data_IF_258027623297
#
_entry.id   IF_258027623297
#
_cell.length_a   1.000
_cell.length_b   1.000
_cell.length_c   1.000
_cell.angle_alpha   90.00
_cell.angle_beta   90.00
_cell.angle_gamma   90.00
#
_symmetry.space_group_name_H-M   'P 1'
#
loop_
_entity.id
_entity.type
_entity.pdbx_description
1 polymer ?
#
# COMPACT_ATOMS: atom_id res chain seq x y z
N UNK A 1 35.28 -7.84 -1.02
CA UNK A 1 34.88 -7.17 -2.37
C UNK A 1 33.38 -7.77 -3.03
N UNK A 2 33.23 -8.53 -3.44
CA UNK A 2 32.23 -9.57 -4.11
C UNK A 2 30.98 -9.62 -3.22
N UNK A 3 31.05 -8.82 -2.38
CA UNK A 3 29.92 -8.93 -1.85
C UNK A 3 29.09 -7.96 -1.02
N UNK A 4 29.55 -6.74 -1.66
CA UNK A 4 28.79 -5.35 -1.40
C UNK A 4 27.62 -5.20 -2.51
N UNK A 5 27.45 -6.14 -3.07
CA UNK A 5 26.71 -6.10 -4.41
C UNK A 5 25.05 -7.00 -4.31
N UNK A 6 25.05 -7.99 -3.67
CA UNK A 6 23.85 -8.89 -3.31
C UNK A 6 22.52 -8.13 -2.51
N UNK A 7 23.05 -7.10 -1.95
CA UNK A 7 21.94 -5.91 -0.97
C UNK A 7 20.72 -5.46 -1.64
N UNK A 8 20.95 -5.35 -2.44
CA UNK A 8 20.06 -3.89 -2.50
C UNK A 8 19.08 -4.61 -3.65
N UNK A 9 18.86 -5.88 -4.41
CA UNK A 9 17.68 -5.68 -5.49
C UNK A 9 17.48 -7.26 -5.91
N UNK A 10 16.61 -7.46 -5.06
CA UNK A 10 15.87 -8.87 -5.21
C UNK A 10 13.90 -7.75 -4.78
N UNK A 11 13.56 -7.36 -5.59
CA UNK A 11 11.93 -7.26 -4.88
C UNK A 11 11.14 -7.57 -6.38
N UNK A 12 10.60 -8.33 -6.20
CA UNK A 12 9.71 -9.19 -7.56
C UNK A 12 8.84 -8.20 -7.87
N UNK A 13 8.35 -8.08 -9.63
CA UNK A 13 7.26 -7.06 -9.94
C UNK A 13 5.79 -8.31 -9.26
N UNK A 14 5.32 -7.10 -8.82
CA UNK A 14 3.79 -7.29 -8.37
C UNK A 14 3.46 -5.83 -9.29
N UNK A 15 2.45 -6.36 -10.54
CA UNK A 15 1.61 -5.65 -11.13
C UNK A 15 0.39 -5.27 -10.10
N UNK A 16 0.13 -3.89 -9.56
CA UNK A 16 -0.68 -3.85 -8.88
C UNK A 16 -1.98 -3.33 -9.73
N UNK A 17 -3.04 -4.22 -10.38
CA UNK A 17 -4.25 -3.62 -10.85
C UNK A 17 -5.05 -2.91 -10.03
N UNK A 18 -4.97 -1.28 -10.09
CA UNK A 18 -6.12 -0.52 -9.46
C UNK A 18 -7.44 -0.77 -9.76
N UNK A 19 -8.15 -1.48 -9.14
CA UNK A 19 -9.46 -1.93 -9.41
C UNK A 19 -10.42 -1.24 -8.38
N UNK A 20 -10.38 -0.66 -7.80
CA UNK A 20 -11.19 0.50 -7.24
C UNK A 20 -12.45 0.86 -7.81
N UNK A 21 -14.10 0.50 -7.33
CA UNK A 21 -15.15 1.06 -7.62
C UNK A 21 -16.09 -0.29 -6.80
N UNK A 22 -16.33 -0.21 -5.51
CA UNK A 22 -17.66 -0.56 -5.13
C UNK A 22 -18.67 0.58 -5.66
N UNK A 23 -19.18 0.03 -6.66
CA UNK A 23 -20.74 0.52 -6.39
C UNK A 23 -21.69 -0.03 -5.45
N UNK A 24 -21.53 0.88 -4.75
CA UNK A 24 -22.47 0.01 -3.25
C UNK A 24 -22.62 2.13 -3.10
N UNK A 25 -23.28 3.23 -3.54
CA UNK A 25 -23.58 3.90 -3.11
C UNK A 25 -24.64 4.14 -2.51
N UNK A 26 -24.56 4.11 -1.09
CA UNK A 26 -25.29 4.10 -0.29
C UNK A 26 -25.92 6.21 -0.06
N UNK A 27 -27.01 6.24 -0.71
CA UNK A 27 -27.88 7.58 -0.78
C UNK A 27 -27.75 8.09 0.92
N UNK A 28 -27.06 8.97 1.07
CA UNK A 28 -26.51 10.14 2.07
C UNK A 28 -27.38 11.07 1.97
N UNK A 29 -28.71 11.25 2.52
CA UNK A 29 -29.32 12.68 2.26
C UNK A 29 -30.45 12.15 3.48
N UNK A 30 -29.66 12.83 4.80
CA UNK A 30 -30.49 14.09 5.37
C UNK A 30 -29.61 13.72 7.06
N UNK A 31 -29.43 15.02 7.17
CA UNK A 31 -29.05 15.92 8.54
C UNK A 31 -28.64 15.39 9.63
N UNK A 32 -27.80 15.14 10.47
CA UNK A 32 -27.52 15.87 11.21
C UNK A 32 -27.95 16.03 12.55
N UNK A 33 -28.14 15.09 13.26
CA UNK A 33 -28.81 15.34 14.68
C UNK A 33 -27.17 14.60 15.48
N UNK A 34 -26.39 15.12 16.42
CA UNK A 34 -25.59 14.64 16.91
C UNK A 34 -26.44 14.31 18.34
N UNK A 35 -26.61 13.19 18.81
CA UNK A 35 -26.52 12.90 19.72
C UNK A 35 -25.94 11.46 20.01
N UNK A 36 -25.44 11.62 21.26
CA UNK A 36 -23.76 10.78 21.33
C UNK A 36 -24.74 9.75 22.19
N UNK A 37 -25.03 8.49 21.77
CA UNK A 37 -25.01 7.22 22.42
C UNK A 37 -23.97 5.95 21.58
N UNK A 38 -23.53 5.54 22.16
CA UNK A 38 -22.38 4.33 22.04
C UNK A 38 -22.96 3.45 21.12
N UNK A 39 -22.55 3.37 19.94
CA UNK A 39 -22.92 2.22 18.70
C UNK A 39 -21.91 1.33 19.01
N UNK A 40 -21.21 1.10 20.58
CA UNK A 40 -19.65 -0.43 20.37
C UNK A 40 -20.66 -1.30 21.35
N UNK A 41 -21.07 -2.45 20.89
CA UNK A 41 -21.19 -3.74 21.46
C UNK A 41 -22.82 -4.34 21.30
N UNK A 42 -23.04 -4.76 19.82
CA UNK A 42 -24.13 -5.58 19.94
C UNK A 42 -23.19 -6.97 19.34
N UNK A 43 -23.35 -8.16 20.41
CA UNK A 43 -22.71 -9.35 20.19
C UNK A 43 -23.69 -10.09 19.24
N UNK A 44 -23.55 -10.43 17.83
CA UNK A 44 -24.07 -11.37 17.16
C UNK A 44 -23.64 -12.84 18.06
N UNK A 45 -24.94 -13.48 18.40
CA UNK A 45 -24.83 -15.03 18.72
C UNK A 45 -24.52 -15.75 17.97
N UNK A 46 -22.97 -16.31 17.62
CA UNK A 46 -22.75 -17.03 17.32
C UNK A 46 -23.52 -18.46 18.02
N UNK A 47 -24.77 -18.88 17.52
CA UNK A 47 -24.95 -20.33 17.70
C UNK A 47 -25.63 -20.14 16.28
N UNK A 48 -25.29 -21.26 15.62
CA UNK A 48 -25.79 -22.75 14.52
C UNK A 48 -27.12 -22.90 14.12
N UNK A 49 -27.79 -22.46 15.95
CA UNK A 49 -29.11 -22.82 16.05
C UNK A 49 -29.97 -22.20 14.90
N UNK A 50 -29.59 -20.16 15.31
CA UNK A 50 -30.35 -19.54 14.53
C UNK A 50 -30.51 -19.36 12.86
N UNK A 51 -28.92 -20.45 12.51
CA UNK A 51 -29.18 -20.36 10.81
C UNK A 51 -29.92 -21.45 10.11
N UNK A 52 -30.31 -22.71 10.99
CA UNK A 52 -30.93 -23.40 10.79
C UNK A 52 -32.39 -23.18 10.06
N UNK A 53 -32.93 -22.07 11.54
CA UNK A 53 -34.77 -21.81 11.32
C UNK A 53 -34.75 -21.05 10.21
N UNK A 54 -33.54 -19.95 9.62
CA UNK A 54 -34.25 -19.23 8.63
C UNK A 54 -34.20 -19.77 6.81
N UNK A 55 -32.91 -20.87 7.09
CA UNK A 55 -33.29 -22.06 5.78
C UNK A 55 -34.53 -22.84 5.55
N UNK A 56 -35.59 -23.05 6.78
CA UNK A 56 -36.57 -23.58 6.98
C UNK A 56 -37.89 -23.31 7.02
N UNK A 57 -37.74 -21.89 7.03
CA UNK A 57 -39.21 -20.92 6.81
C UNK A 57 -39.46 -21.07 5.67
N UNK A 58 -40.45 -20.71 5.47
CA UNK A 58 -41.68 -21.43 4.38
C UNK A 58 -41.76 -19.57 3.79
N UNK A 59 -42.53 -19.40 1.76
CA UNK A 59 -42.34 -18.51 2.07
C UNK A 59 -43.87 -17.97 2.44
N UNK A 60 -44.86 -18.61 3.20
CA UNK A 60 -45.91 -18.43 3.84
C UNK A 60 -45.66 -17.98 5.18
N UNK A 61 -45.36 -18.28 6.36
CA UNK A 61 -44.48 -18.07 7.44
C UNK A 61 -43.61 -16.91 7.31
N UNK A 62 -42.98 -16.36 6.09
CA UNK A 62 -42.34 -15.20 6.03
C UNK A 62 -43.74 -14.09 6.27
N UNK A 63 -44.53 -14.50 5.21
CA UNK A 63 -45.84 -13.49 4.94
C UNK A 63 -46.40 -12.67 6.21
N UNK A 64 -46.36 -13.80 6.97
CA UNK A 64 -46.96 -13.62 8.73
C UNK A 64 -46.31 -12.64 9.48
N UNK A 65 -44.84 -12.71 9.54
CA UNK A 65 -44.13 -12.47 10.44
C UNK A 65 -44.64 -10.53 10.63
N UNK A 66 -44.52 -10.88 11.68
CA UNK A 66 -44.78 -9.13 12.18
C UNK A 66 -43.04 -8.70 13.10
N UNK A 67 -42.97 -7.49 12.81
CA UNK A 67 -41.80 -6.75 13.44
C UNK A 67 -42.33 -5.21 14.43
N UNK A 68 -41.52 -5.07 15.53
CA UNK A 68 -41.72 -4.03 16.26
C UNK A 68 -41.31 -2.67 15.65
N UNK A 69 -40.45 -3.10 14.68
CA UNK A 69 -39.52 -1.94 14.00
C UNK A 69 -39.34 -2.02 12.31
N UNK A 70 -38.90 -1.25 12.00
CA UNK A 70 -38.38 -1.03 10.37
C UNK A 70 -37.31 -1.75 10.88
N UNK A 71 -36.39 -1.21 11.46
CA UNK A 71 -34.92 -1.93 11.11
C UNK A 71 -35.10 -3.26 11.86
N UNK A 72 -35.47 -4.22 12.67
CA UNK A 72 -35.49 -4.98 12.76
C UNK A 72 -35.93 -6.28 11.47
N UNK A 73 -37.30 -5.37 10.93
CA UNK A 73 -37.76 -6.24 9.81
C UNK A 73 -36.75 -6.04 8.46
N UNK A 74 -35.80 -5.06 8.18
CA UNK A 74 -34.96 -4.77 7.47
C UNK A 74 -33.49 -5.58 7.65
N UNK A 75 -33.09 -5.89 8.73
CA UNK A 75 -32.45 -6.92 9.60
C UNK A 75 -33.06 -8.28 9.10
N UNK A 76 -33.91 -8.53 9.74
CA UNK A 76 -34.63 -9.85 9.19
C UNK A 76 -34.04 -10.10 7.87
N UNK A 77 -34.36 -9.42 6.79
CA UNK A 77 -34.81 -9.88 4.87
C UNK A 77 -32.98 -10.11 5.19
N UNK A 78 -32.25 -8.89 5.42
CA UNK A 78 -30.81 -9.22 5.43
C UNK A 78 -30.16 -10.18 5.79
N UNK A 79 -30.43 -11.14 6.80
CA UNK A 79 -29.86 -12.09 7.33
C UNK A 79 -30.51 -13.40 6.13
N UNK A 80 -31.83 -13.00 6.07
CA UNK A 80 -32.39 -14.23 5.21
C UNK A 80 -31.58 -14.10 3.54
N UNK A 81 -31.40 -13.02 3.30
CA UNK A 81 -30.60 -12.67 1.74
C UNK A 81 -29.15 -13.44 2.09
N UNK A 82 -28.19 -13.36 2.90
CA UNK A 82 -27.08 -13.74 3.38
C UNK A 82 -27.12 -14.96 3.33
N UNK A 83 -28.38 -16.03 3.82
CA UNK A 83 -28.33 -17.23 4.34
C UNK A 83 -28.99 -18.12 2.85
N UNK A 84 -29.74 -17.31 2.16
CA UNK A 84 -30.06 -18.16 0.85
C UNK A 84 -29.22 -17.49 -0.28
N UNK A 85 -28.22 -16.59 0.06
CA UNK A 85 -26.66 -16.61 -0.61
C UNK A 85 -26.59 -15.33 -1.54
N UNK A 86 -27.52 -14.49 -1.38
CA UNK A 86 -27.66 -12.96 -2.66
C UNK A 86 -27.69 -11.64 -1.23
N UNK A 87 -27.37 -10.76 -1.95
CA UNK A 87 -27.35 -9.37 -0.81
C UNK A 87 -28.83 -8.55 -1.19
N UNK A 88 -29.57 -8.40 0.21
CA UNK A 88 -30.65 -7.51 0.21
C UNK A 88 -30.30 -6.46 -0.64
N UNK A 89 -30.70 -4.84 -1.17
CA UNK A 89 -30.69 -3.85 -1.09
C UNK A 89 -32.14 -3.42 -0.46
N UNK A 90 -31.62 -2.30 0.10
CA UNK A 90 -33.12 -1.17 0.30
C UNK A 90 -33.19 -0.45 -0.98
N UNK A 91 -34.80 -0.63 -1.65
CA UNK A 91 -35.16 0.22 -2.19
C UNK A 91 -36.48 1.31 -2.32
N UNK A 92 -37.33 1.08 -2.82
CA UNK A 92 -38.41 2.12 -2.29
C UNK A 92 -39.17 2.21 -0.94
N UNK A 93 -39.26 3.35 -0.49
CA UNK A 93 -39.46 4.03 0.41
C UNK A 93 -40.93 4.87 0.59
N UNK A 94 -41.75 4.52 1.03
CA UNK A 94 -43.18 5.23 1.16
C UNK A 94 -43.54 6.17 2.33
N UNK A 95 -43.85 7.66 2.30
CA UNK A 95 -43.96 8.64 3.37
C UNK A 95 -45.72 8.52 3.68
N UNK A 96 -46.03 8.68 4.80
CA UNK A 96 -47.35 9.68 5.06
C UNK A 96 -47.08 11.37 4.34
N UNK A 97 -48.45 12.16 4.83
CA UNK A 97 -48.41 13.11 4.71
C UNK A 97 -47.48 13.66 6.25
N UNK A 98 -47.19 13.41 7.04
CA UNK A 98 -46.49 13.77 8.21
C UNK A 98 -44.74 13.61 8.16
N UNK A 99 -44.78 12.87 6.86
CA UNK A 99 -43.40 12.67 6.51
C UNK A 99 -43.51 11.37 7.11
N UNK A 100 -43.34 10.64 8.00
CA UNK A 100 -42.79 9.56 8.57
C UNK A 100 -42.89 7.98 7.46
N UNK A 101 -42.40 7.55 7.85
CA UNK A 101 -42.20 5.90 6.97
C UNK A 101 -42.96 5.18 6.86
N UNK A 102 -43.97 4.41 6.58
CA UNK A 102 -45.27 3.77 6.42
C UNK A 102 -44.71 2.78 5.40
N UNK A 103 -43.73 2.69 4.48
CA UNK A 103 -43.27 1.43 3.75
C UNK A 103 -41.75 1.23 3.58
N UNK A 104 -41.25 0.20 3.51
CA UNK A 104 -39.98 -0.08 3.32
C UNK A 104 -39.77 -1.72 2.22
N UNK A 105 -39.53 -1.16 1.05
CA UNK A 105 -39.01 -2.30 0.16
C UNK A 105 -37.52 -2.65 0.22
N UNK A 106 -36.78 -4.13 0.30
CA UNK A 106 -35.88 -4.72 -0.26
C UNK A 106 -35.96 -5.23 -1.68
N UNK A 107 -35.21 -5.61 -1.89
CA UNK A 107 -34.48 -6.42 -3.19
C UNK A 107 -33.32 -6.94 -3.33
N UNK A 108 -33.59 -8.36 -3.87
CA UNK A 108 -32.01 -8.53 -4.64
C UNK A 108 -30.92 -7.80 -5.41
N UNK A 109 -29.74 -7.66 -5.02
CA UNK A 109 -28.78 -6.95 -5.12
C UNK A 109 -28.73 -6.98 -6.94
N UNK A 110 -29.40 -7.62 -7.60
CA UNK A 110 -29.41 -8.45 -8.94
C UNK A 110 -30.85 -7.49 -9.35
N UNK A 111 -31.23 -6.75 -8.88
CA UNK A 111 -32.66 -6.47 -8.92
C UNK A 111 -32.56 -4.36 -10.22
N UNK A 112 -34.02 -4.85 -10.99
CA UNK A 112 -33.81 -3.95 -11.63
C UNK A 112 -32.96 -3.89 -13.13
N UNK A 113 -33.12 -3.17 -13.61
CA UNK A 113 -31.82 -2.95 -14.47
C UNK A 113 -30.53 -2.17 -14.69
N UNK A 114 -29.57 -1.83 -15.11
CA UNK A 114 -28.77 -0.65 -15.28
C UNK A 114 -29.17 0.18 -15.79
N UNK A 115 -29.27 1.75 -15.56
CA UNK A 115 -30.01 2.53 -15.80
C UNK A 115 -29.02 3.20 -17.36
N UNK A 116 -30.00 3.66 -18.29
CA UNK A 116 -28.66 4.09 -19.65
C UNK A 116 -27.58 5.18 -19.08
N UNK A 117 -27.92 6.10 -18.13
CA UNK A 117 -27.19 7.39 -18.01
C UNK A 117 -25.68 6.99 -17.71
N UNK A 118 -25.50 5.51 -17.23
CA UNK A 118 -24.34 4.74 -16.49
C UNK A 118 -23.47 4.25 -17.39
N UNK A 119 -24.40 3.30 -18.40
CA UNK A 119 -23.60 3.04 -19.86
C UNK A 119 -23.51 3.93 -20.72
N UNK A 120 -23.90 5.31 -21.00
CA UNK A 120 -23.85 6.11 -21.71
C UNK A 120 -23.23 7.27 -21.65
N UNK A 121 -22.16 7.39 -20.22
CA UNK A 121 -21.55 7.81 -19.84
C UNK A 121 -19.78 8.19 -20.17
N UNK A 122 -19.91 9.49 -21.56
CA UNK A 122 -19.08 9.88 -22.39
C UNK A 122 -17.46 10.08 -21.33
N UNK A 123 -17.59 11.04 -20.10
CA UNK A 123 -16.26 11.52 -19.62
C UNK A 123 -15.85 10.39 -18.52
N UNK A 124 -15.39 9.51 -18.80
CA UNK A 124 -15.75 7.98 -17.76
C UNK A 124 -13.86 8.26 -17.94
N UNK A 125 -13.71 8.14 -16.68
CA UNK A 125 -11.76 8.09 -16.43
C UNK A 125 -11.31 6.68 -16.27
N UNK A 126 -12.69 5.81 -15.80
CA UNK A 126 -12.58 4.09 -14.99
C UNK A 126 -13.31 3.14 -16.46
N UNK A 127 -12.82 2.35 -16.51
CA UNK A 127 -14.05 1.03 -17.31
C UNK A 127 -14.95 0.92 -16.96
N UNK A 128 -16.20 0.25 -17.47
CA UNK A 128 -17.47 -0.29 -16.96
C UNK A 128 -17.38 -1.24 -15.96
N UNK A 129 -17.87 -1.09 -15.17
CA UNK A 129 -18.14 -1.87 -13.73
C UNK A 129 -19.00 -3.04 -14.65
N UNK A 130 -18.61 -4.43 -14.52
CA UNK A 130 -19.44 -5.77 -14.89
C UNK A 130 -20.98 -5.43 -14.43
N UNK A 131 -21.45 -5.40 -15.69
CA UNK A 131 -23.47 -5.54 -15.14
C UNK A 131 -23.78 -6.48 -14.70
N UNK A 132 -24.13 -6.38 -13.36
CA UNK A 132 -24.67 -7.49 -12.29
C UNK A 132 -25.94 -7.83 -12.29
N UNK A 133 -26.98 -6.78 -13.02
CA UNK A 133 -28.44 -6.59 -12.68
C UNK A 133 -29.00 -7.51 -13.98
N UNK A 134 -29.84 -8.23 -13.33
CA UNK A 134 -30.88 -9.35 -14.53
C UNK A 134 -32.01 -8.98 -14.22
N UNK A 135 -32.54 -7.54 -13.71
CA UNK A 135 -33.71 -7.88 -13.64
C UNK A 135 -34.61 -8.71 -12.31
N UNK A 136 -33.98 -8.91 -11.39
CA UNK A 136 -34.46 -9.99 -10.59
C UNK A 136 -35.41 -9.59 -10.01
N UNK A 137 -36.33 -10.38 -9.96
CA UNK A 137 -37.78 -9.63 -9.15
C UNK A 137 -38.13 -10.04 -7.91
N UNK A 138 -36.85 -10.74 -7.20
CA UNK A 138 -37.37 -10.84 -5.40
C UNK A 138 -37.32 -9.44 -4.76
N UNK A 139 -37.88 -9.85 -3.76
CA UNK A 139 -38.14 -8.52 -2.90
C UNK A 139 -39.30 -8.99 -2.03
N UNK A 140 -38.71 -8.16 -0.78
CA UNK A 140 -39.39 -8.23 0.62
C UNK A 140 -39.84 -6.49 1.06
N UNK A 141 -41.30 -6.78 1.54
CA UNK A 141 -41.63 -5.47 1.37
C UNK A 141 -42.34 -4.95 2.99
N UNK A 142 -42.38 -4.29 3.45
CA UNK A 142 -43.04 -4.19 4.73
C UNK A 142 -43.43 -2.87 4.94
N UNK A 143 -44.82 -2.68 5.41
CA UNK A 143 -45.42 -1.56 5.95
C UNK A 143 -45.77 -1.60 7.12
N UNK A 144 -46.34 -0.21 7.86
CA UNK A 144 -46.61 -0.07 9.29
C UNK A 144 -48.02 -0.38 9.03
N UNK A 145 -48.48 -0.93 10.10
CA UNK A 145 -49.92 -1.81 10.17
C UNK A 145 -50.45 -0.61 11.50
N UNK A 146 -51.17 1.02 11.61
CA UNK A 146 -50.89 1.36 12.23
C UNK A 146 -52.65 1.20 13.75
N UNK A 147 -53.10 -0.01 13.48
CA UNK A 147 -53.74 -0.70 14.02
C UNK A 147 -52.86 -1.17 15.23
N UNK A 148 -51.88 -1.81 14.70
CA UNK A 148 -51.29 -2.89 15.86
C UNK A 148 -50.12 -2.02 16.20
N UNK A 149 -49.46 -0.96 16.01
CA UNK A 149 -48.14 -0.40 15.72
C UNK A 149 -46.84 -1.29 15.43
N UNK A 150 -47.11 -2.20 14.55
CA UNK A 150 -46.65 -2.87 13.95
C UNK A 150 -45.68 -2.89 12.49
N UNK A 151 -45.10 -3.25 12.74
CA UNK A 151 -44.29 -3.70 10.83
C UNK A 151 -44.85 -4.94 10.31
N UNK A 152 -45.73 -5.20 9.37
CA UNK A 152 -46.08 -6.25 8.60
C UNK A 152 -45.43 -6.56 7.11
N UNK A 153 -45.32 -7.76 6.95
CA UNK A 153 -45.09 -8.23 5.74
C UNK A 153 -46.37 -8.13 4.81
N UNK A 154 -45.59 -6.83 3.27
CA UNK A 154 -47.31 -7.03 2.87
C UNK A 154 -47.20 -7.69 1.10
N UNK A 155 -45.77 -7.49 1.06
CA UNK A 155 -45.24 -8.47 -0.60
C UNK A 155 -43.84 -9.16 -0.20
N UNK A 156 -44.30 -10.64 -0.78
CA UNK A 156 -42.87 -11.24 -0.32
C UNK A 156 -42.73 -11.67 -2.00
N UNK A 157 -41.44 -12.08 -2.73
CA UNK A 157 -41.16 -12.42 -3.85
C UNK A 157 -39.83 -13.13 -3.36
N UNK A 158 -39.71 -14.52 -3.79
CA UNK A 158 -38.52 -15.87 -3.26
C UNK A 158 -37.42 -16.01 -4.52
N UNK A 159 -38.58 -16.18 -5.39
CA UNK A 159 -38.26 -16.33 -6.89
C UNK A 159 -37.16 -15.50 -7.49
N UNK A 160 -35.84 -16.31 -8.21
CA UNK A 160 -34.80 -15.55 -8.29
C UNK A 160 -34.09 -15.80 -10.20
N UNK A 161 -34.21 -15.04 -10.41
CA UNK A 161 -34.27 -15.15 -12.37
C UNK A 161 -32.31 -14.96 -12.81
N UNK A 162 -31.48 -16.00 -11.68
CA UNK A 162 -30.37 -15.97 -11.53
C UNK A 162 -29.86 -17.19 -10.50
N UNK A 163 -28.81 -17.81 -10.47
CA UNK A 163 -28.39 -18.85 -9.28
C UNK A 163 -27.84 -18.09 -8.06
N UNK A 164 -28.14 -18.26 -7.19
CA UNK A 164 -27.55 -17.55 -5.88
C UNK A 164 -26.30 -18.75 -5.53
N UNK A 165 -25.35 -17.60 -4.65
CA UNK A 165 -23.97 -17.75 -4.35
C UNK A 165 -23.94 -19.09 -3.62
N UNK A 166 -23.37 -20.06 -3.55
CA UNK A 166 -22.82 -20.83 -2.75
C UNK A 166 -22.52 -20.94 -1.08
N UNK A 167 -23.05 -20.97 -0.30
CA UNK A 167 -22.88 -20.74 1.28
C UNK A 167 -21.53 -20.61 1.68
N UNK A 168 -20.74 -21.12 1.06
CA UNK A 168 -19.49 -21.43 1.17
C UNK A 168 -18.77 -20.00 0.82
N UNK A 169 -19.07 -19.01 -0.15
CA UNK A 169 -18.92 -17.98 -1.24
C UNK A 169 -19.54 -16.33 -0.23
N UNK A 170 -20.76 -16.95 0.09
CA UNK A 170 -21.30 -15.50 0.70
C UNK A 170 -20.43 -14.64 1.42
N UNK A 171 -19.45 -15.17 2.25
CA UNK A 171 -18.56 -14.20 3.19
C UNK A 171 -17.99 -13.20 1.93
N UNK A 172 -17.66 -13.49 0.69
CA UNK A 172 -16.51 -12.49 -0.30
C UNK A 172 -17.28 -11.57 -0.91
N UNK A 173 -19.38 -11.60 -0.86
CA UNK A 173 -19.43 -10.12 -1.16
C UNK A 173 -19.13 -9.38 -0.02
N UNK A 174 -18.84 -8.03 -0.88
CA UNK A 174 -18.37 -6.35 -0.20
C UNK A 174 -19.28 -6.12 0.80
N UNK A 175 -20.87 -6.32 0.78
CA UNK A 175 -21.43 -6.09 1.80
C UNK A 175 -21.49 -6.90 2.97
N UNK A 176 -20.75 -8.04 2.83
CA UNK A 176 -20.79 -9.05 4.20
C UNK A 176 -19.17 -9.21 4.71
N UNK A 177 -18.65 -8.71 4.10
CA UNK A 177 -17.02 -8.05 4.42
C UNK A 177 -16.89 -7.01 5.26
N UNK A 178 -16.32 -7.50 6.51
CA UNK A 178 -15.88 -6.66 7.16
C UNK A 178 -14.72 -6.84 8.75
N UNK A 179 -14.17 -6.20 8.83
CA UNK A 179 -12.55 -6.15 10.41
C UNK A 179 -13.80 -5.44 11.06
N UNK A 180 -13.87 -6.52 12.32
CA UNK A 180 -14.01 -6.01 13.77
C UNK A 180 -12.71 -5.16 14.27
N UNK A 181 -13.45 -4.70 15.67
CA UNK A 181 -12.18 -4.15 16.01
C UNK A 181 -11.00 -4.49 16.61
N UNK A 182 -11.67 -5.61 17.28
CA UNK A 182 -10.58 -6.86 17.82
C UNK A 182 -9.80 -7.27 16.84
N UNK A 183 -10.38 -7.37 15.52
CA UNK A 183 -8.95 -7.68 14.41
C UNK A 183 -8.48 -6.30 14.02
N UNK A 184 -9.09 -5.45 14.14
CA UNK A 184 -8.42 -4.17 13.53
C UNK A 184 -7.35 -4.17 14.46
N UNK A 185 -7.56 -3.78 16.09
CA UNK A 185 -6.79 -3.98 16.82
C UNK A 185 -5.90 -4.95 16.82
N UNK A 186 -5.48 -6.28 16.32
CA UNK A 186 -4.93 -6.92 16.67
C UNK A 186 -3.60 -6.99 15.17
N UNK A 187 -4.41 -6.54 14.27
CA UNK A 187 -3.51 -6.11 12.52
C UNK A 187 -2.61 -4.72 13.12
N UNK A 188 -3.10 -4.18 13.83
CA UNK A 188 -2.48 -2.30 14.44
C UNK A 188 -1.20 -2.88 14.99
N UNK A 189 -1.34 -3.96 15.74
CA UNK A 189 -0.40 -4.15 16.96
C UNK A 189 0.56 -5.25 16.09
N UNK A 190 0.51 -5.81 15.55
CA UNK A 190 1.17 -6.91 14.19
C UNK A 190 2.09 -6.05 13.19
N UNK A 191 1.13 -5.42 12.78
CA UNK A 191 1.81 -3.94 11.90
C UNK A 191 3.11 -3.02 12.42
N UNK A 192 2.46 -2.55 13.54
CA UNK A 192 3.35 -2.07 14.46
C UNK A 192 4.27 -2.55 14.76
N UNK A 193 4.56 -3.97 14.62
CA UNK A 193 6.16 -4.30 15.08
C UNK A 193 6.75 -5.03 14.34
N UNK A 194 6.58 -4.28 13.03
CA UNK A 194 7.03 -4.92 11.94
C UNK A 194 6.84 -6.04 11.25
N UNK A 195 5.62 -6.67 11.53
CA UNK A 195 5.60 -7.64 10.65
C UNK A 195 4.52 -7.61 9.47
N UNK A 196 5.08 -8.47 8.57
CA UNK A 196 4.60 -8.05 7.03
C UNK A 196 2.98 -8.42 7.00
N UNK A 197 2.24 -7.13 6.06
CA UNK A 197 1.38 -7.32 6.07
C UNK A 197 0.70 -8.60 4.97
N UNK A 198 1.70 -10.03 4.63
CA UNK A 198 1.05 -11.05 4.04
C UNK A 198 1.11 -12.15 5.32
N UNK A 199 2.16 -11.58 6.36
CA UNK A 199 2.19 -12.57 7.25
C UNK A 199 1.11 -12.48 8.29
N UNK A 200 0.70 -11.19 8.46
CA UNK A 200 -0.35 -11.09 9.48
C UNK A 200 -1.61 -11.32 8.74
N UNK A 201 -1.99 -11.66 7.72
CA UNK A 201 -2.88 -12.00 6.89
C UNK A 201 -3.25 -13.52 7.31
N UNK A 202 -1.92 -13.90 6.78
CA UNK A 202 -1.73 -15.67 6.90
C UNK A 202 -2.30 -16.13 8.95
N UNK A 203 -1.69 -15.28 9.56
CA UNK A 203 -1.79 -15.57 11.02
C UNK A 203 -3.25 -14.95 11.28
N UNK A 204 -3.81 -14.24 11.15
CA UNK A 204 -5.55 -14.23 10.96
C UNK A 204 -6.00 -15.28 10.53
N UNK A 205 -6.25 -15.37 9.21
CA UNK A 205 -6.28 -16.74 8.97
C UNK A 205 -6.29 -18.19 9.33
N UNK A 206 -5.15 -18.04 9.77
CA UNK A 206 -4.53 -19.45 10.75
C UNK A 206 -5.62 -19.18 12.28
N UNK A 207 -5.81 -18.47 12.98
CA UNK A 207 -6.38 -18.13 14.10
C UNK A 207 -7.98 -18.49 13.30
N UNK A 208 -8.70 -17.57 12.94
CA UNK A 208 -10.10 -17.34 12.14
C UNK A 208 -10.71 -18.79 11.71
N UNK A 209 -9.61 -20.02 11.24
CA UNK A 209 -10.10 -21.12 10.85
C UNK A 209 -10.12 -21.09 9.54
N UNK A 210 -9.53 -20.05 8.67
CA UNK A 210 -9.50 -20.13 6.85
C UNK A 210 -10.36 -18.95 6.65
N UNK A 211 -10.18 -18.85 5.31
CA UNK A 211 -11.07 -17.84 4.61
C UNK A 211 -12.63 -17.71 4.77
N UNK A 212 -13.20 -19.24 5.51
CA UNK A 212 -14.71 -18.64 5.43
C UNK A 212 -14.73 -17.88 6.85
N UNK A 213 -14.05 -18.16 8.14
CA UNK A 213 -13.92 -17.26 9.08
C UNK A 213 -13.23 -16.34 8.91
N UNK A 214 -12.86 -15.60 8.69
CA UNK A 214 -12.15 -14.23 8.57
C UNK A 214 -12.74 -13.40 8.54
N UNK A 215 -13.85 -13.24 7.72
CA UNK A 215 -14.78 -12.05 7.33
C UNK A 215 -14.02 -10.83 6.51
N UNK A 216 -12.76 -11.24 5.93
CA UNK A 216 -12.51 -9.84 4.89
C UNK A 216 -11.82 -10.77 4.34
N UNK A 217 -11.18 -9.98 3.36
CA UNK A 217 -9.73 -10.21 1.78
C UNK A 217 -8.59 -9.71 2.17
N UNK A 218 -7.58 -9.88 1.81
CA UNK A 218 -6.20 -9.58 1.84
C UNK A 218 -6.50 -8.27 1.08
N UNK A 219 -7.34 -8.24 0.34
CA UNK A 219 -7.38 -6.93 -0.35
C UNK A 219 -8.11 -5.21 0.87
N UNK A 220 -8.91 -5.96 1.36
CA UNK A 220 -9.23 -5.43 2.29
C UNK A 220 -8.60 -4.96 4.07
N UNK A 221 -7.75 -5.87 4.37
CA UNK A 221 -6.38 -5.46 4.95
C UNK A 221 -5.68 -4.56 4.67
N UNK A 222 -4.55 -5.04 3.36
CA UNK A 222 -4.22 -3.43 2.49
C UNK A 222 -4.62 -2.15 3.11
N UNK A 223 -6.10 -2.48 1.90
CA UNK A 223 -7.08 -1.27 1.75
C UNK A 223 -6.89 -0.36 3.21
N UNK A 224 -7.13 -1.16 4.61
CA UNK A 224 -7.30 -0.56 5.72
C UNK A 224 -5.86 -0.02 6.39
N UNK A 225 -5.14 -1.02 6.14
CA UNK A 225 -3.52 -0.29 6.81
C UNK A 225 -3.08 0.71 6.19
N UNK A 226 -3.12 1.02 4.49
CA UNK A 226 -2.94 1.93 3.37
C UNK A 226 -4.00 3.25 3.87
N UNK A 227 -5.34 2.83 4.80
CA UNK A 227 -6.18 4.13 4.98
C UNK A 227 -5.51 4.90 6.54
N UNK A 228 -4.64 3.68 7.27
CA UNK A 228 -4.04 4.38 8.58
C UNK A 228 -3.01 5.17 8.28
N UNK A 229 -1.92 4.76 7.50
CA UNK A 229 -0.67 5.48 7.01
C UNK A 229 -1.82 6.82 6.21
N UNK A 230 -2.59 7.06 5.54
CA UNK A 230 -2.90 8.45 4.53
C UNK A 230 -3.20 9.09 6.14
N UNK A 231 -4.47 8.43 7.07
CA UNK A 231 -4.80 9.37 8.00
C UNK A 231 -3.56 10.03 8.65
N UNK A 232 -2.42 9.54 9.57
CA UNK A 232 -0.91 9.80 9.48
C UNK A 232 -0.32 11.00 9.20
N UNK A 233 -0.67 11.21 7.80
CA UNK A 233 0.10 12.27 6.82
C UNK A 233 -1.09 13.17 6.42
N UNK A 234 -2.13 13.56 6.67
CA UNK A 234 -3.13 13.77 5.81
C UNK A 234 -3.21 15.62 6.51
N UNK A 235 -2.41 16.08 7.50
CA UNK A 235 -2.36 17.33 7.35
C UNK A 235 -0.79 17.84 6.85
N UNK A 236 -0.25 17.15 5.74
CA UNK A 236 1.11 17.29 5.21
C UNK A 236 2.06 15.87 5.40
N UNK A 237 2.81 15.63 4.26
CA UNK A 237 3.50 14.66 4.20
C UNK A 237 4.81 15.26 5.35
N UNK A 238 5.31 16.05 3.95
CA UNK A 238 6.64 16.49 4.61
C UNK A 238 6.77 16.94 6.02
N UNK A 239 5.69 17.84 6.88
CA UNK A 239 5.90 17.99 7.81
C UNK A 239 5.56 16.75 8.87
N UNK A 240 5.18 15.78 8.60
CA UNK A 240 4.50 14.56 9.29
C UNK A 240 6.41 14.09 9.32
N UNK A 241 6.51 13.91 8.20
CA UNK A 241 8.28 13.00 7.47
C UNK A 241 9.41 14.31 9.07
N UNK A 242 9.08 15.22 8.62
CA UNK A 242 9.88 16.09 9.67
C UNK A 242 10.10 16.57 11.05
N UNK A 243 8.22 16.35 11.53
CA UNK A 243 7.90 15.76 13.24
C UNK A 243 8.47 14.52 13.29
N UNK A 244 8.66 13.33 12.62
CA UNK A 244 9.21 12.25 12.93
C UNK A 244 10.05 12.10 13.11
N UNK A 245 11.52 12.64 12.26
CA UNK A 245 12.18 12.90 12.44
C UNK A 245 13.18 13.79 13.32
N UNK A 246 12.52 14.74 13.60
CA UNK A 246 12.67 15.92 14.79
C UNK A 246 12.37 14.63 16.24
N UNK A 247 11.56 14.37 16.30
CA UNK A 247 10.64 13.04 17.45
C UNK A 247 11.80 12.06 17.90
N UNK A 248 13.02 11.66 16.51
CA UNK A 248 13.90 10.61 16.19
C UNK A 248 15.21 11.19 16.93
N UNK A 249 15.88 12.63 16.54
CA UNK A 249 16.93 13.46 17.51
C UNK A 249 16.57 13.76 18.67
N UNK A 250 15.51 14.03 19.13
CA UNK A 250 14.95 14.12 20.45
C UNK A 250 15.61 12.97 22.08
N UNK A 251 15.55 11.76 20.85
CA UNK A 251 16.07 10.51 22.02
C UNK A 251 17.57 9.87 21.36
N UNK A 252 18.34 10.79 20.05
CA UNK A 252 19.34 10.77 20.10
C UNK A 252 20.26 12.02 19.66
N UNK A 253 21.00 12.22 20.45
CA UNK A 253 21.49 13.48 20.47
C UNK A 253 22.78 13.48 19.40
N UNK A 254 22.96 12.77 19.12
CA UNK A 254 23.96 12.10 17.67
C UNK A 254 23.38 13.08 16.74
N UNK A 255 22.44 12.46 16.57
CA UNK A 255 21.21 12.39 15.58
C UNK A 255 21.26 13.60 14.69
N UNK A 256 21.73 13.91 13.21
CA UNK A 256 21.99 14.98 12.66
C UNK A 256 20.65 14.94 11.41
N UNK A 257 20.21 15.66 10.95
CA UNK A 257 18.95 16.45 10.67
C UNK A 257 19.40 17.72 9.46
N UNK A 258 19.17 17.80 8.12
CA UNK A 258 19.44 19.24 7.81
C UNK A 258 18.23 19.02 6.95
N UNK A 259 17.29 19.94 6.33
CA UNK A 259 16.69 20.47 4.93
C UNK A 259 16.49 21.61 4.68
N UNK A 260 15.94 21.71 3.53
CA UNK A 260 15.56 22.89 2.50
C UNK A 260 14.63 23.02 1.98
N UNK A 261 13.70 24.42 1.95
CA UNK A 261 12.48 24.77 1.29
C UNK A 261 12.52 25.39 -0.25
N UNK A 262 11.76 24.82 -1.38
CA UNK A 262 11.73 25.93 -2.36
C UNK A 262 10.81 27.54 -2.33
N UNK A 263 11.20 28.30 -3.10
CA UNK A 263 10.27 29.61 -2.35
C UNK A 263 9.34 29.62 -1.78
N UNK A 264 8.47 28.83 -2.26
CA UNK A 264 6.76 28.35 -2.21
C UNK A 264 6.82 27.58 -0.58
N UNK A 265 8.04 27.38 0.20
CA UNK A 265 7.81 26.68 1.15
C UNK A 265 7.55 25.16 1.49
N UNK A 266 7.85 24.59 -0.04
CA UNK A 266 7.61 23.60 -0.24
C UNK A 266 8.77 22.02 0.22
N UNK A 267 9.49 20.93 1.02
CA UNK A 267 10.60 20.62 1.09
C UNK A 267 10.63 20.67 -0.23
N UNK A 268 12.18 20.86 -0.58
CA UNK A 268 12.79 20.47 -1.35
C UNK A 268 14.05 19.34 -1.07
N UNK A 269 15.12 19.45 -0.14
CA UNK A 269 16.01 18.53 0.25
C UNK A 269 16.00 18.01 1.61
N UNK A 270 16.21 16.63 1.81
CA UNK A 270 15.82 16.24 3.40
C UNK A 270 17.02 15.22 3.75
N UNK A 271 18.01 15.90 4.38
CA UNK A 271 19.34 14.95 4.86
C UNK A 271 19.11 14.16 6.19
N UNK A 272 19.60 13.31 6.43
CA UNK A 272 19.46 12.41 7.74
C UNK A 272 20.67 11.38 7.75
N UNK A 273 21.10 11.42 9.15
CA UNK A 273 21.81 10.58 9.73
C UNK A 273 21.68 10.37 11.31
N UNK A 274 21.39 9.27 11.71
CA UNK A 274 21.25 8.61 13.40
C UNK A 274 22.97 8.67 13.91
N UNK A 275 22.96 8.81 14.82
CA UNK A 275 24.21 8.63 15.87
C UNK A 275 25.13 7.72 15.68
N UNK A 276 24.44 5.98 15.51
CA UNK A 276 25.10 4.73 14.93
C UNK A 276 25.83 5.30 13.91
N UNK A 277 25.31 5.91 12.89
CA UNK A 277 25.79 6.03 11.51
C UNK A 277 26.91 7.07 10.92
N UNK A 278 26.60 8.23 12.08
CA UNK A 278 27.77 8.94 11.98
C UNK A 278 29.03 8.33 13.25
N UNK A 279 28.35 7.69 14.20
CA UNK A 279 29.86 7.12 14.71
C UNK A 279 30.68 6.18 13.79
N UNK A 280 29.64 5.42 13.44
CA UNK A 280 30.08 4.26 12.41
C UNK A 280 30.93 4.36 10.75
N UNK A 281 30.95 5.75 10.53
CA UNK A 281 31.23 6.58 9.27
C UNK A 281 32.90 7.05 10.21
N UNK A 282 33.12 7.38 11.58
CA UNK A 282 33.96 7.67 11.95
C UNK A 282 35.36 6.87 12.04
N UNK A 283 34.51 5.27 12.35
CA UNK A 283 35.55 4.16 12.39
C UNK A 283 36.02 3.70 11.00
N UNK A 284 34.83 3.99 9.86
CA UNK A 284 34.51 3.08 8.42
C UNK A 284 34.63 4.09 7.18
N UNK A 285 34.67 5.21 7.47
CA UNK A 285 34.45 6.22 6.37
C UNK A 285 35.27 6.23 6.08
N UNK A 286 36.47 5.49 5.26
CA UNK A 286 37.67 5.26 4.55
C UNK A 286 36.87 5.52 2.85
N UNK A 287 36.23 4.57 2.50
CA UNK A 287 35.63 4.46 1.88
C UNK A 287 34.01 4.99 1.68
N UNK A 288 33.25 5.92 1.09
CA UNK A 288 32.19 6.12 0.71
C UNK A 288 31.50 5.60 -0.59
N UNK A 289 30.48 4.99 -0.56
CA UNK A 289 29.77 4.57 -1.85
C UNK A 289 28.53 5.10 -1.57
N UNK A 290 27.91 6.16 -2.49
CA UNK A 290 26.58 6.93 -2.13
C UNK A 290 26.20 6.43 -4.03
N UNK A 291 24.68 6.29 -4.39
CA UNK A 291 23.57 5.89 -5.37
C UNK A 291 22.49 6.77 -4.89
N UNK A 292 21.81 7.50 -6.38
CA UNK A 292 20.52 7.58 -6.33
C UNK A 292 19.67 6.59 -6.28
N UNK A 293 19.06 5.58 -5.90
CA UNK A 293 17.92 4.93 -5.98
C UNK A 293 16.09 5.28 -6.31
N UNK A 294 15.74 5.13 -7.07
CA UNK A 294 15.05 5.62 -8.13
C UNK A 294 13.40 6.03 -7.77
N UNK A 295 13.35 6.89 -8.75
CA UNK A 295 11.98 7.95 -7.82
C UNK A 295 11.09 7.16 -8.14
N UNK A 296 10.87 6.30 -6.74
CA UNK A 296 9.72 5.69 -6.75
C UNK A 296 8.71 5.74 -5.81
N UNK A 297 8.74 6.86 -5.21
CA UNK A 297 7.52 8.14 -4.36
C UNK A 297 6.91 8.69 -5.06
N UNK A 298 5.64 9.71 -4.59
CA UNK A 298 4.53 10.25 -5.24
C UNK A 298 5.25 11.36 -5.97
N UNK A 299 5.92 11.77 -5.54
CA UNK A 299 6.79 13.48 -5.96
C UNK A 299 7.98 13.19 -7.07
N UNK A 300 8.72 11.69 -7.37
CA UNK A 300 9.54 11.39 -8.15
C UNK A 300 10.62 12.24 -7.51
N UNK A 301 10.85 11.89 -6.06
CA UNK A 301 12.40 12.80 -5.64
C UNK A 301 13.22 11.51 -5.12
N UNK A 302 14.46 11.53 -6.17
CA UNK A 302 15.64 10.45 -5.47
C UNK A 302 16.33 10.35 -4.27
N UNK A 303 15.82 9.00 -3.91
CA UNK A 303 16.57 8.82 -2.47
C UNK A 303 18.18 8.58 -2.57
N UNK A 304 18.86 9.27 -2.11
CA UNK A 304 20.67 8.92 -1.74
C UNK A 304 20.65 8.33 -0.75
N UNK A 305 21.75 7.09 -0.81
CA UNK A 305 21.82 6.41 0.45
C UNK A 305 23.75 6.38 0.28
N UNK A 306 24.12 6.93 1.28
CA UNK A 306 25.40 6.82 1.76
C UNK A 306 25.61 5.69 2.71
N UNK A 307 26.66 4.77 2.34
CA UNK A 307 27.05 3.94 2.52
C UNK A 307 28.40 3.23 2.21
N UNK A 308 28.92 2.10 2.88
CA UNK A 308 30.65 1.87 3.27
C UNK A 308 30.52 0.48 3.50
N UNK A 309 31.38 -0.48 4.25
CA UNK A 309 31.67 -1.48 4.65
C UNK A 309 32.52 -1.51 5.79
N UNK A 310 32.38 -2.60 7.22
CA UNK A 310 32.67 -2.83 8.11
C UNK A 310 34.30 -3.52 7.67
N UNK A 311 34.91 -3.76 8.98
CA UNK A 311 35.92 -5.09 8.44
C UNK A 311 35.58 -6.51 8.54
N UNK A 312 34.02 -6.80 8.78
CA UNK A 312 33.38 -7.92 8.70
C UNK A 312 33.01 -8.23 7.26
N UNK A 313 33.33 -6.79 6.24
CA UNK A 313 32.84 -6.91 4.71
C UNK A 313 31.32 -6.48 4.57
N UNK A 314 30.79 -5.80 5.57
CA UNK A 314 29.13 -5.84 6.07
C UNK A 314 28.62 -4.51 5.87
N UNK A 315 27.68 -4.60 5.30
CA UNK A 315 27.07 -2.75 4.06
C UNK A 315 27.09 -2.74 5.83
N UNK A 316 27.36 -0.96 5.88
CA UNK A 316 26.80 -0.02 6.56
C UNK A 316 26.40 1.54 6.17
N UNK A 317 25.17 1.70 6.74
CA UNK A 317 24.54 3.07 6.39
C UNK A 317 24.80 4.06 6.95
N UNK A 318 25.28 4.90 6.18
CA UNK A 318 25.92 6.59 7.00
C UNK A 318 25.35 7.34 7.01
N UNK A 319 24.38 7.49 6.16
CA UNK A 319 23.03 8.58 6.17
C UNK A 319 22.22 8.49 5.23
N UNK A 320 21.17 9.13 5.00
CA UNK A 320 19.99 9.05 3.36
C UNK A 320 20.32 10.79 3.36
N UNK A 321 19.60 10.90 2.31
CA UNK A 321 19.00 11.90 1.39
C UNK A 321 17.77 12.00 0.54
N UNK A 322 16.58 12.89 0.77
CA UNK A 322 15.89 13.02 -0.38
C UNK A 322 15.59 13.78 -0.54
N UNK A 323 15.99 14.42 -1.97
CA UNK A 323 16.24 15.31 -3.05
C UNK A 323 15.28 15.61 -4.20
N UNK A 324 15.12 17.01 -4.59
CA UNK A 324 13.89 17.34 -5.97
C UNK A 324 14.75 16.56 -7.27
N UNK A 325 15.98 16.77 -7.43
CA UNK A 325 16.37 16.85 -8.63
C UNK A 325 17.75 15.92 -8.08
N UNK A 326 18.28 15.82 -9.77
CA UNK A 326 19.69 14.93 -9.89
C UNK A 326 20.62 16.15 -10.62
N UNK A 327 20.81 17.15 -9.74
CA UNK A 327 21.44 18.44 -10.49
C UNK A 327 23.03 18.66 -9.50
N UNK A 328 23.90 19.25 -10.11
CA UNK A 328 25.13 19.50 -9.73
C UNK A 328 24.95 20.58 -7.75
N UNK A 329 24.17 21.41 -8.22
CA UNK A 329 23.47 22.38 -7.00
C UNK A 329 23.07 21.31 -5.76
N UNK A 330 22.22 20.34 -5.99
CA UNK A 330 21.63 19.31 -5.55
C UNK A 330 22.55 18.79 -4.88
N UNK A 331 23.54 17.61 -4.88
CA UNK A 331 24.63 17.23 -4.94
C UNK A 331 25.72 17.50 -3.90
N UNK A 332 25.40 18.88 -4.37
CA UNK A 332 26.90 19.82 -3.86
C UNK A 332 26.05 19.80 -2.04
N UNK A 333 24.95 20.22 -1.92
CA UNK A 333 23.58 20.67 -0.64
C UNK A 333 24.00 19.39 -0.22
N UNK A 334 23.76 18.10 -0.69
CA UNK A 334 23.79 16.58 0.19
C UNK A 334 25.19 16.69 0.79
N UNK A 335 26.14 16.71 -0.19
CA UNK A 335 27.34 16.32 0.18
C UNK A 335 28.17 17.52 0.99
N UNK A 336 27.63 18.74 1.27
CA UNK A 336 27.81 19.29 2.51
C UNK A 336 26.85 19.71 3.43
N UNK A 337 26.04 18.58 3.37
CA UNK A 337 25.19 18.53 4.32
C UNK A 337 25.70 16.58 5.47
N UNK A 338 26.09 15.63 4.36
CA UNK A 338 26.97 15.33 4.93
C UNK A 338 28.38 15.35 5.74
N UNK A 339 28.86 16.13 5.08
CA UNK A 339 30.43 16.42 6.16
C UNK A 339 30.20 17.31 7.10
N UNK A 340 28.82 18.05 7.38
CA UNK A 340 28.86 19.06 8.39
C UNK A 340 28.62 17.51 9.48
N UNK A 341 27.60 16.75 9.00
CA UNK A 341 27.07 15.18 10.02
C UNK A 341 28.22 15.23 10.46
N UNK A 342 29.17 14.08 9.74
CA UNK A 342 30.14 13.43 9.79
C UNK A 342 31.47 14.45 10.42
N UNK A 343 31.28 15.73 11.00
CA UNK A 343 32.41 16.43 11.63
C UNK A 343 32.85 16.57 10.53
N UNK A 344 33.18 16.97 9.42
CA UNK A 344 34.27 17.14 8.31
C UNK A 344 35.26 16.30 8.09
N UNK A 345 34.75 14.98 8.69
CA UNK A 345 35.63 13.88 8.27
C UNK A 345 35.52 13.53 6.83
N UNK A 346 36.95 13.63 6.08
CA UNK A 346 36.39 13.37 4.41
C UNK A 346 37.41 11.74 4.28
N UNK A 347 36.30 11.19 3.41
CA UNK A 347 36.63 10.00 2.53
C UNK A 347 37.98 9.87 2.13
N UNK A 348 38.70 8.85 1.97
CA UNK A 348 40.04 8.38 1.14
C UNK A 348 39.15 8.36 -0.08
N UNK A 349 38.47 7.52 -0.86
CA UNK A 349 37.74 7.05 -1.95
C UNK A 349 36.05 7.01 -2.04
N UNK A 350 35.68 7.79 -2.84
CA UNK A 350 34.50 7.96 -3.10
C UNK A 350 34.28 7.08 -4.47
N UNK A 351 32.65 6.42 -4.32
CA UNK A 351 32.55 5.33 -5.23
C UNK A 351 30.89 5.84 -5.63
N UNK A 352 30.64 6.05 -6.99
CA UNK A 352 29.33 6.28 -7.67
C UNK A 352 29.23 5.27 -8.56
N UNK A 353 28.46 5.30 -9.26
CA UNK A 353 27.85 5.01 -10.46
C UNK A 353 28.51 5.81 -11.95
N UNK A 354 28.90 7.48 -11.73
CA UNK A 354 29.61 7.88 -12.62
C UNK A 354 28.63 9.17 -13.29
N UNK A 355 27.82 9.79 -12.39
CA UNK A 355 27.00 10.78 -12.64
C UNK A 355 27.85 11.82 -12.49
N UNK A 356 27.80 12.25 -13.81
CA UNK A 356 28.45 13.92 -14.08
C UNK A 356 28.20 15.06 -12.96
N UNK A 357 26.53 15.18 -12.74
CA UNK A 357 26.45 16.24 -11.83
C UNK A 357 27.24 15.80 -10.16
N UNK A 358 27.08 14.23 -9.70
CA UNK A 358 27.67 14.05 -8.63
C UNK A 358 29.12 13.91 -8.95
N UNK A 359 29.76 13.75 -9.96
CA UNK A 359 31.28 13.71 -9.97
C UNK A 359 31.69 15.38 -10.09
N UNK A 360 31.09 16.18 -10.25
CA UNK A 360 31.68 18.12 -10.23
C UNK A 360 30.94 18.16 -8.87
N UNK A 361 30.17 17.69 -8.03
CA UNK A 361 29.57 18.31 -6.39
C UNK A 361 31.17 17.35 -5.73
N UNK A 362 31.23 16.19 -6.04
CA UNK A 362 32.61 15.25 -5.33
C UNK A 362 33.93 15.91 -5.30
N UNK A 363 34.34 16.74 -6.74
CA UNK A 363 35.23 17.28 -6.71
C UNK A 363 35.52 19.26 -5.74
N UNK A 364 33.89 19.34 -5.74
CA UNK A 364 34.01 20.35 -5.30
C UNK A 364 34.05 20.36 -3.72
N UNK A 365 33.36 19.48 -3.18
CA UNK A 365 33.15 18.88 -1.67
C UNK A 365 34.07 18.18 -0.67
N UNK A 366 34.75 16.96 -1.99
CA UNK A 366 36.04 16.15 -1.31
C UNK A 366 37.10 16.28 -2.69
N UNK A 367 37.60 17.24 -2.42
CA UNK A 367 38.72 17.78 -3.14
C UNK A 367 39.98 16.83 -3.05
N UNK A 368 40.25 16.18 -2.09
CA UNK A 368 41.13 15.02 -2.39
C UNK A 368 41.25 13.75 -2.27
N UNK A 369 39.93 13.24 -2.38
CA UNK A 369 39.03 11.76 -2.40
C UNK A 369 39.16 11.77 -3.85
N UNK A 370 39.66 10.11 -3.80
CA UNK A 370 39.42 9.79 -5.24
C UNK A 370 38.40 8.93 -5.33
N UNK A 371 38.25 10.08 -6.70
CA UNK A 371 36.42 9.23 -7.47
C UNK A 371 36.90 8.25 -8.08
N UNK A 372 35.87 6.78 -7.58
CA UNK A 372 35.73 5.80 -8.56
C UNK A 372 34.54 5.15 -9.21
N UNK A 373 34.39 4.77 -9.77
CA UNK A 373 33.27 4.20 -10.70
C UNK A 373 33.17 2.66 -9.76
N UNK A 374 31.69 2.49 -9.69
CA UNK A 374 31.27 1.34 -9.05
C UNK A 374 31.71 -0.13 -9.99
N UNK A 375 31.78 -1.08 -9.38
CA UNK A 375 32.29 -2.11 -10.45
C UNK A 375 30.75 -2.84 -10.95
N UNK A 376 30.10 -3.00 -10.27
CA UNK A 376 28.63 -2.90 -10.45
C UNK A 376 27.86 -2.39 -11.41
N UNK A 377 28.12 -0.42 -11.54
CA UNK A 377 27.35 -0.38 -12.09
C UNK A 377 27.86 -0.63 -13.58
N UNK A 378 29.27 -0.58 -13.64
CA UNK A 378 29.90 -0.57 -14.73
C UNK A 378 29.77 -1.71 -15.56
N UNK A 379 29.70 -3.02 -14.60
CA UNK A 379 29.62 -4.64 -15.27
C UNK A 379 28.05 -4.41 -15.51
N UNK A 380 27.12 -4.14 -14.87
CA UNK A 380 25.23 -3.94 -15.63
C UNK A 380 25.35 -3.12 -16.78
N UNK A 381 25.87 -2.00 -16.95
CA UNK A 381 26.10 -1.06 -17.97
C UNK A 381 26.78 -1.97 -19.91
N UNK A 382 27.83 -2.80 -19.11
CA UNK A 382 28.27 -3.50 -20.23
C UNK A 382 27.28 -5.14 -20.37
N UNK A 383 26.37 -5.41 -19.28
CA UNK A 383 25.50 -6.48 -19.96
C UNK A 383 24.60 -6.23 -20.48
N UNK A 384 23.89 -4.67 -20.03
CA UNK A 384 23.01 -4.00 -21.40
C UNK A 384 23.25 -3.92 -22.51
N UNK A 385 24.72 -3.51 -22.78
CA UNK A 385 24.78 -2.73 -24.30
C UNK A 385 25.59 -3.81 -24.88
N UNK A 386 26.30 -4.51 -24.71
CA UNK A 386 27.39 -5.72 -25.02
C UNK A 386 26.52 -6.71 -25.06
N UNK A 387 26.12 -7.33 -26.33
CA UNK A 387 25.72 -8.69 -26.75
C UNK A 387 27.16 -9.76 -27.03
N UNK A 388 27.98 -10.06 -25.90
CA UNK A 388 29.17 -10.86 -26.18
C UNK A 388 29.44 -11.54 -24.82
N UNK A 389 28.80 -12.78 -24.68
CA UNK A 389 29.26 -13.77 -23.51
C UNK A 389 30.54 -13.80 -22.92
N UNK A 390 31.40 -14.17 -24.29
CA UNK A 390 32.55 -14.50 -23.53
C UNK A 390 33.11 -13.15 -23.18
N UNK A 391 33.33 -11.84 -23.67
CA UNK A 391 33.32 -10.59 -23.33
C UNK A 391 32.87 -10.25 -22.00
N UNK A 392 31.57 -10.70 -21.70
CA UNK A 392 31.07 -10.16 -20.25
C UNK A 392 31.41 -10.53 -19.02
N UNK A 393 31.97 -12.39 -19.32
CA UNK A 393 32.80 -12.85 -18.85
C UNK A 393 34.12 -12.28 -17.99
N UNK A 394 34.68 -12.16 -19.43
CA UNK A 394 36.19 -11.78 -19.04
C UNK A 394 35.78 -10.02 -18.38
N UNK A 395 35.21 -9.10 -18.88
CA UNK A 395 34.84 -8.10 -18.02
C UNK A 395 34.40 -7.89 -16.64
N UNK A 396 33.58 -8.91 -16.53
CA UNK A 396 33.25 -9.04 -14.89
C UNK A 396 34.86 -9.79 -14.38
N UNK A 397 35.38 -10.17 -15.08
CA UNK A 397 36.33 -10.90 -14.46
C UNK A 397 37.67 -9.87 -13.89
N UNK A 398 37.42 -8.72 -15.20
CA UNK A 398 38.65 -7.85 -15.03
C UNK A 398 37.78 -6.73 -13.19
N UNK A 399 36.76 -6.74 -13.51
CA UNK A 399 36.54 -5.88 -12.68
C UNK A 399 36.49 -6.31 -11.11
N UNK A 400 36.10 -7.56 -10.93
CA UNK A 400 36.49 -8.57 -9.47
C UNK A 400 37.51 -8.92 -9.11
N UNK A 401 38.61 -9.72 -10.42
CA UNK A 401 39.64 -10.04 -9.90
C UNK A 401 40.59 -8.40 -8.94
N UNK A 402 41.87 -9.17 -8.31
CA UNK A 402 42.58 -8.43 -7.61
C UNK A 402 44.06 -8.35 -8.48
N UNK A 403 43.55 -7.57 -9.31
CA UNK A 403 45.14 -7.14 -10.33
C UNK A 403 45.64 -5.66 -9.85
N UNK A 404 46.98 -5.92 -10.01
CA UNK A 404 47.89 -5.18 -9.91
C UNK A 404 47.47 -3.99 -11.17
N UNK A 405 47.89 -2.73 -11.25
CA UNK A 405 47.40 -2.49 -12.54
C UNK A 405 48.24 -2.57 -13.76
N UNK A 406 49.04 -2.86 -13.89
CA UNK A 406 50.12 -3.88 -14.59
C UNK A 406 49.47 -4.67 -15.12
N UNK A 407 49.10 -5.73 -14.67
CA UNK A 407 48.34 -7.28 -15.00
C UNK A 407 46.37 -6.33 -15.36
N UNK A 408 46.19 -5.64 -14.43
CA UNK A 408 44.91 -5.12 -15.12
C UNK A 408 44.99 -4.88 -16.73
N UNK A 409 46.22 -4.00 -17.04
CA UNK A 409 46.29 -3.51 -18.26
C UNK A 409 46.38 -4.30 -19.08
N UNK A 410 47.80 -5.64 -19.03
CA UNK A 410 47.97 -6.03 -19.62
C UNK A 410 46.22 -7.79 -19.56
N UNK A 411 45.60 -7.59 -19.07
CA UNK A 411 44.40 -8.73 -19.05
C UNK A 411 43.34 -7.69 -19.96
N UNK A 412 43.48 -6.34 -19.85
CA UNK A 412 42.54 -5.51 -20.10
C UNK A 412 42.48 -5.78 -21.66
N UNK A 413 44.10 -5.34 -22.32
CA UNK A 413 44.58 -5.65 -23.68
C UNK A 413 44.22 -6.83 -24.53
N UNK A 414 44.05 -7.88 -23.37
CA UNK A 414 44.49 -8.90 -24.30
C UNK A 414 42.59 -9.59 -24.12
N UNK A 415 41.97 -9.03 -23.89
CA UNK A 415 40.26 -9.19 -23.69
C UNK A 415 39.29 -8.14 -24.72
N UNK A 416 40.07 -7.33 -25.29
CA UNK A 416 39.81 -6.13 -26.63
C UNK A 416 40.33 -7.37 -27.74
N UNK A 417 41.51 -7.41 -27.72
CA UNK A 417 41.64 -8.54 -28.92
C UNK A 417 41.48 -9.32 -29.32
N UNK A 418 40.96 -10.77 -27.95
CA UNK A 418 40.67 -11.65 -28.36
C UNK A 418 38.82 -11.83 -28.46
N UNK A 419 38.41 -10.49 -28.05
CA UNK A 419 36.81 -10.49 -28.35
C UNK A 419 36.40 -9.28 -29.10
N UNK A 420 37.67 -8.86 -30.23
CA UNK A 420 37.50 -7.91 -31.41
C UNK A 420 36.61 -6.34 -31.12
N UNK A 421 36.70 -6.02 -30.14
CA UNK A 421 36.18 -4.72 -29.94
C UNK A 421 37.31 -3.52 -29.55
N UNK A 422 38.37 -3.72 -30.55
CA UNK A 422 39.30 -2.86 -30.67
C UNK A 422 38.41 -1.47 -31.64
N UNK A 423 38.83 -0.26 -31.14
CA UNK A 423 38.54 0.78 -31.65
C UNK A 423 37.02 1.66 -31.86
N UNK A 424 36.43 0.81 -30.83
CA UNK A 424 34.48 1.02 -30.66
C UNK A 424 34.92 2.50 -29.64
#
# INVERSE_FOLDING_TARGET
MAHIEDAILDNEKEVIFDNDDSDCEMSTDDENQQGSENEDNIQLPATDHHFRRIYDISSSEIQDLEFDTRHEACKFFQTYARCKGFVARKHNLARDGNKNITMQQLVCNRAGLRQKKYLEKVDRKKPHAPITRTNCKAKFRVRLDRKKSKWIVSSFVEQHNHFLTPSTYVHLFPAYRAMNDADKAQIDILHMQGVRTCHIMGYMLAQKGGYSGIGFSKKDLYNYLDRQKRVKIQDGDARAALSYIQGKADNDPIMFCKYSTTNDGKLKHLFWADGQSIVDFQCFGDVLAFDTTYKKNKYNYPLVIFSGCNHHSQTIIFGCALVSDETFETYKWVLEAFMEAMHKKHPISVVTDGDVAMREAIKVVFPDSTHRLCAWHLNKNACENVKNTPFLEDFKKAMYSNFTPEEFEDFWHKIIVENGVEGN
#
